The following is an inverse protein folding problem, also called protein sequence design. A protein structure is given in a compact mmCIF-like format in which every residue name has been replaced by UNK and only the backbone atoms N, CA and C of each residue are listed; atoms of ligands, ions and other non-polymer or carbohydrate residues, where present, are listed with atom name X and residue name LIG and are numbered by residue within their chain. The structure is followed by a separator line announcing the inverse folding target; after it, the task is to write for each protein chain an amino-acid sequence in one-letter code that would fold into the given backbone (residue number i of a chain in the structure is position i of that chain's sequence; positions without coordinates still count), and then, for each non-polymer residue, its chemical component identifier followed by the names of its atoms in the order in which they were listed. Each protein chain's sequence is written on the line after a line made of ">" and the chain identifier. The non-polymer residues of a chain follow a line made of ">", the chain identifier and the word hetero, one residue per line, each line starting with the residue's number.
data_IF_181510018732
#
_entry.id   IF_181510018732
#
_cell.length_a   1.000
_cell.length_b   1.000
_cell.length_c   1.000
_cell.angle_alpha   90.00
_cell.angle_beta   90.00
_cell.angle_gamma   90.00
#
_symmetry.space_group_name_H-M   'P 1'
#
loop_
_entity.id
_entity.type
_entity.pdbx_description
1 polymer ?
#
# COMPACT_ATOMS: atom_id res chain seq x y z
N UNK A 1 9.93 9.14 8.10
CA UNK A 1 9.33 8.27 6.62
C UNK A 1 9.81 9.43 5.59
N UNK A 2 11.17 8.83 4.87
CA UNK A 2 11.26 9.52 3.65
C UNK A 2 10.26 8.78 2.73
N UNK A 3 8.93 9.69 2.05
CA UNK A 3 8.81 9.53 0.68
C UNK A 3 9.51 9.24 -0.01
N UNK A 4 10.01 7.89 -0.88
CA UNK A 4 11.06 7.97 -1.79
C UNK A 4 10.82 9.29 -2.80
N UNK A 5 12.01 9.60 -2.66
CA UNK A 5 12.07 11.18 -3.90
C UNK A 5 12.32 11.05 -4.94
N UNK A 6 11.58 9.93 -5.43
CA UNK A 6 10.70 10.04 -6.99
C UNK A 6 9.55 10.54 -7.32
N UNK A 7 8.82 10.59 -6.41
CA UNK A 7 7.61 11.90 -6.71
C UNK A 7 7.64 13.13 -6.12
N UNK A 8 8.47 13.70 -5.22
CA UNK A 8 8.35 14.60 -4.68
C UNK A 8 9.48 15.88 -5.68
N UNK A 9 10.40 15.69 -6.82
CA UNK A 9 11.21 16.45 -7.63
C UNK A 9 10.10 17.00 -8.88
N UNK A 10 9.31 17.08 -9.95
CA UNK A 10 8.31 17.90 -10.62
C UNK A 10 7.36 18.03 -9.73
N UNK A 11 6.65 18.99 -10.52
CA UNK A 11 5.52 19.55 -10.68
C UNK A 11 3.97 19.04 -10.69
N UNK A 12 4.02 17.53 -10.05
CA UNK A 12 3.20 16.63 -10.50
C UNK A 12 2.12 16.80 -9.33
N UNK A 13 0.96 17.66 -9.45
CA UNK A 13 -0.30 17.62 -9.09
C UNK A 13 -0.40 15.69 -8.81
N UNK A 14 -0.40 15.11 -7.35
CA UNK A 14 -0.78 13.47 -7.30
C UNK A 14 -1.66 14.13 -6.73
N UNK A 15 -3.02 13.26 -7.99
CA UNK A 15 -4.54 13.36 -7.73
C UNK A 15 -4.64 12.04 -6.56
N UNK A 16 -5.14 11.92 -5.53
CA UNK A 16 -5.03 10.66 -4.53
C UNK A 16 -5.40 9.43 -5.67
N UNK A 17 -6.03 9.38 -6.00
CA UNK A 17 -5.73 8.03 -6.85
C UNK A 17 -4.56 7.22 -7.01
N UNK A 18 -3.49 8.27 -7.62
CA UNK A 18 -2.46 8.08 -8.12
C UNK A 18 -1.32 8.03 -6.89
N UNK A 19 -1.58 8.20 -5.95
CA UNK A 19 -0.48 7.49 -4.68
C UNK A 19 -0.86 6.50 -4.03
N UNK A 20 -2.56 5.96 -4.28
CA UNK A 20 -3.10 4.82 -3.90
C UNK A 20 -2.08 3.99 -4.66
N UNK A 21 -2.29 3.70 -5.96
CA UNK A 21 -1.57 3.06 -6.79
C UNK A 21 0.22 2.87 -6.28
N UNK A 22 0.39 4.55 -6.12
CA UNK A 22 1.74 4.33 -5.45
C UNK A 22 2.19 2.72 -4.41
N UNK A 23 1.23 3.46 -3.73
CA UNK A 23 1.17 2.95 -2.11
C UNK A 23 0.56 1.72 -2.27
N UNK A 24 -0.20 1.18 -3.19
CA UNK A 24 -0.21 -0.15 -3.05
C UNK A 24 0.64 -1.08 -3.75
N UNK A 25 1.07 -0.78 -4.80
CA UNK A 25 2.49 -1.36 -5.32
C UNK A 25 3.23 -1.47 -4.06
N UNK A 26 3.80 -0.61 -3.77
CA UNK A 26 4.70 -0.38 -2.54
C UNK A 26 4.58 -1.89 -1.34
N UNK A 27 3.22 -2.23 -0.65
CA UNK A 27 2.66 -3.17 -0.37
C UNK A 27 2.87 -4.34 -0.70
N UNK A 28 3.00 -4.72 -2.26
CA UNK A 28 2.74 -5.67 -2.88
C UNK A 28 3.73 -6.79 -3.01
N UNK A 29 3.97 -7.99 -2.75
CA UNK A 29 5.24 -8.36 -2.98
C UNK A 29 5.89 -8.68 -4.08
N UNK A 30 6.86 -8.69 -4.38
CA UNK A 30 7.39 -8.91 -6.05
C UNK A 30 6.43 -10.64 -6.67
N UNK A 31 5.56 -10.53 -7.52
CA UNK A 31 5.03 -11.49 -8.00
C UNK A 31 3.75 -11.08 -8.07
N UNK A 32 3.30 -10.48 -6.96
CA UNK A 32 1.98 -10.62 -6.50
C UNK A 32 1.20 -9.58 -7.06
N UNK A 33 0.08 -10.14 -7.48
CA UNK A 33 -1.30 -9.47 -8.47
C UNK A 33 -2.35 -8.53 -7.46
N UNK A 34 -2.62 -7.50 -8.07
CA UNK A 34 -3.79 -6.52 -7.97
C UNK A 34 -4.38 -6.06 -8.62
N UNK A 35 -6.01 -5.66 -8.51
CA UNK A 35 -6.80 -5.44 -9.17
C UNK A 35 -7.27 -3.85 -8.58
N UNK A 36 -7.53 -2.91 -9.51
CA UNK A 36 -7.57 -1.50 -8.57
C UNK A 36 -8.59 -0.78 -10.36
N UNK A 37 -9.76 -0.28 -9.39
CA UNK A 37 -10.48 0.27 -9.73
C UNK A 37 -10.61 1.73 -9.27
N UNK A 38 -10.13 2.78 -10.96
CA UNK A 38 -9.94 4.07 -11.30
C UNK A 38 -11.14 4.20 -11.86
N UNK A 39 -10.80 6.26 -12.14
CA UNK A 39 -11.24 6.68 -12.93
C UNK A 39 -10.92 6.42 -14.24
N UNK A 40 -11.60 6.99 -15.58
CA UNK A 40 -10.91 6.97 -16.88
C UNK A 40 -9.42 7.73 -16.94
N UNK A 41 -9.51 8.45 -16.39
CA UNK A 41 -8.54 9.84 -15.95
C UNK A 41 -6.80 8.89 -15.59
N UNK A 42 -7.09 8.10 -15.24
CA UNK A 42 -5.42 7.08 -15.06
C UNK A 42 -4.70 6.42 -16.33
N UNK A 43 -5.60 6.19 -17.08
CA UNK A 43 -5.56 5.45 -18.58
C UNK A 43 -5.68 6.67 -19.50
N UNK A 44 -6.13 7.80 -20.08
CA UNK A 44 -6.67 8.46 -20.58
C UNK A 44 -5.84 9.97 -20.57
N UNK A 45 -5.49 10.20 -19.33
CA UNK A 45 -4.84 11.57 -18.90
C UNK A 45 -3.41 11.97 -19.93
N UNK A 46 -3.65 12.93 -20.27
CA UNK A 46 -2.17 13.62 -21.42
C UNK A 46 -0.89 13.03 -20.69
N UNK A 47 -0.50 13.97 -20.01
CA UNK A 47 0.39 13.51 -19.13
C UNK A 47 0.69 11.77 -18.37
N UNK A 48 1.76 11.13 -19.12
CA UNK A 48 2.04 9.56 -19.05
C UNK A 48 2.44 9.38 -17.64
N UNK A 49 3.14 10.57 -16.94
CA UNK A 49 4.02 10.28 -15.56
C UNK A 49 3.80 9.06 -15.16
N UNK A 50 2.56 9.09 -14.69
CA UNK A 50 1.94 7.97 -13.52
C UNK A 50 1.67 6.74 -14.21
N UNK A 51 1.50 6.45 -15.57
CA UNK A 51 1.44 5.58 -15.96
C UNK A 51 2.65 5.02 -16.26
N UNK A 52 3.97 5.64 -16.60
CA UNK A 52 5.18 5.60 -16.50
C UNK A 52 5.59 4.72 -15.28
N UNK A 53 5.48 5.36 -13.99
CA UNK A 53 5.97 5.00 -13.08
C UNK A 53 5.13 3.85 -13.02
N UNK A 54 3.87 3.75 -12.85
CA UNK A 54 3.61 1.75 -12.64
C UNK A 54 3.79 0.95 -13.50
N UNK A 55 4.15 1.06 -14.73
CA UNK A 55 4.94 0.66 -16.23
C UNK A 55 6.13 -0.43 -15.15
N UNK A 56 7.09 0.89 -15.33
CA UNK A 56 8.37 0.39 -14.51
C UNK A 56 8.52 -0.09 -13.28
N UNK A 57 6.95 -0.49 -12.55
CA UNK A 57 7.16 -1.32 -11.18
C UNK A 57 6.06 -2.56 -11.45
N UNK A 58 5.39 -2.49 -12.47
CA UNK A 58 4.45 -3.58 -12.47
C UNK A 58 4.01 -3.63 -13.82
N UNK A 59 3.23 -5.06 -14.07
CA UNK A 59 2.91 -5.57 -15.74
C UNK A 59 1.42 -5.58 -15.57
N UNK A 60 0.75 -4.81 -17.07
CA UNK A 60 -0.36 -4.48 -16.86
C UNK A 60 -0.49 -5.73 -17.57
N UNK A 61 -1.60 -6.91 -16.55
CA UNK A 61 -2.29 -7.99 -16.94
C UNK A 61 -3.26 -7.72 -17.87
N UNK A 62 -4.08 -7.04 -17.45
CA UNK A 62 -5.18 -6.25 -18.55
C UNK A 62 -6.32 -5.09 -17.90
N UNK A 63 -7.18 -4.58 -18.77
CA UNK A 63 -7.62 -3.50 -18.02
C UNK A 63 -8.96 -3.36 -18.92
N UNK A 64 -10.37 -3.13 -17.79
CA UNK A 64 -11.30 -3.25 -18.32
C UNK A 64 -12.17 -1.67 -18.28
N UNK A 65 -12.44 -1.04 -19.00
CA UNK A 65 -13.55 -0.03 -18.87
C UNK A 65 -15.17 -0.21 -18.56
N UNK A 66 -15.61 0.51 -17.60
CA UNK A 66 -16.60 0.25 -17.57
C UNK A 66 -17.35 1.54 -17.92
N UNK A 67 -19.10 1.12 -18.12
CA UNK A 67 -19.80 2.15 -18.51
C UNK A 67 -20.02 3.52 -17.26
N UNK A 68 -20.17 4.18 -18.16
CA UNK A 68 -20.37 5.69 -17.22
C UNK A 68 -21.20 5.29 -16.07
N UNK A 69 -22.56 4.60 -16.03
CA UNK A 69 -23.75 4.40 -15.07
C UNK A 69 -23.27 3.10 -14.27
N UNK A 70 -22.00 2.54 -14.26
CA UNK A 70 -22.29 1.38 -13.39
C UNK A 70 -22.02 1.79 -11.64
N UNK A 71 -21.58 3.11 -11.82
CA UNK A 71 -21.76 3.59 -10.26
C UNK A 71 -22.61 4.44 -9.97
N UNK A 72 -23.51 4.12 -10.73
CA UNK A 72 -25.20 5.10 -10.49
C UNK A 72 -25.79 4.77 -9.34
N UNK A 73 -26.56 3.60 -9.51
CA UNK A 73 -26.72 3.25 -8.39
C UNK A 73 -26.61 3.29 -6.50
N UNK A 74 -25.31 2.89 -6.88
CA UNK A 74 -24.55 2.68 -5.42
C UNK A 74 -23.58 4.23 -5.05
N UNK A 75 -23.27 4.91 -6.12
CA UNK A 75 -22.15 6.05 -5.59
C UNK A 75 -23.11 7.46 -5.96
N UNK A 76 -24.16 7.47 -7.06
CA UNK A 76 -25.12 8.39 -7.48
C UNK A 76 -24.49 9.16 -8.67
N UNK A 77 -23.23 8.65 -9.28
CA UNK A 77 -22.48 9.20 -9.94
C UNK A 77 -22.44 8.39 -11.42
N UNK A 78 -22.27 9.41 -12.26
CA UNK A 78 -22.19 8.94 -13.85
C UNK A 78 -20.40 9.00 -14.03
N UNK A 79 -19.76 8.08 -14.32
CA UNK A 79 -18.38 8.41 -14.56
C UNK A 79 -17.68 7.00 -14.92
N UNK A 80 -16.69 7.26 -16.27
CA UNK A 80 -16.20 5.68 -16.63
C UNK A 80 -15.14 5.65 -15.90
N UNK A 81 -15.51 4.69 -15.99
CA UNK A 81 -13.92 3.81 -14.87
C UNK A 81 -13.15 2.85 -15.32
N UNK A 82 -12.17 2.80 -15.11
CA UNK A 82 -11.90 1.12 -15.63
C UNK A 82 -10.85 0.70 -14.25
N UNK A 83 -11.24 -1.14 -14.39
CA UNK A 83 -10.29 -2.01 -13.73
C UNK A 83 -8.96 -2.18 -14.41
N UNK A 84 -7.77 -1.77 -13.33
CA UNK A 84 -6.41 -2.26 -13.91
C UNK A 84 -5.99 -3.74 -13.22
N UNK A 85 -5.53 -4.37 -13.68
CA UNK A 85 -5.06 -5.70 -13.14
C UNK A 85 -3.29 -5.81 -13.40
N UNK A 86 -2.72 -5.86 -12.56
CA UNK A 86 -1.33 -5.42 -12.59
C UNK A 86 -0.63 -6.35 -11.84
N UNK A 87 0.30 -6.84 -12.26
CA UNK A 87 1.41 -8.07 -11.27
C UNK A 87 2.86 -7.26 -11.36
N UNK A 88 3.17 -7.01 -9.85
CA UNK A 88 4.13 -6.29 -9.28
C UNK A 88 5.35 -7.00 -9.88
N UNK A 89 6.75 -6.45 -9.87
CA UNK A 89 7.64 -6.08 -10.86
C UNK A 89 8.25 -7.06 -9.52
N UNK A 90 9.86 -7.89 -10.19
CA UNK A 90 10.64 -7.99 -9.24
C UNK A 90 11.67 -6.92 -8.72
N UNK A 91 11.87 -6.67 -9.66
CA UNK A 91 12.57 -5.09 -9.90
C UNK A 91 12.59 -3.58 -10.50
N UNK A 92 12.74 -2.77 -10.91
CA UNK A 92 12.43 -1.69 -11.39
C UNK A 92 12.97 -1.79 -12.68
N UNK A 93 12.54 -1.82 -13.72
CA UNK A 93 12.50 -2.30 -15.69
C UNK A 93 12.43 -0.39 -15.81
N UNK A 94 13.44 0.20 -16.70
CA UNK A 94 13.14 1.25 -17.63
C UNK A 94 12.44 0.91 -18.62
N UNK A 95 11.05 0.57 -18.52
CA UNK A 95 10.59 0.45 -19.86
C UNK A 95 9.27 1.39 -19.86
N UNK A 96 8.97 1.32 -21.25
CA UNK A 96 8.05 2.35 -21.89
C UNK A 96 7.12 1.28 -22.72
N UNK A 97 6.13 0.64 -22.46
CA UNK A 97 5.22 -0.32 -23.16
C UNK A 97 3.98 0.49 -23.62
N UNK A 98 3.62 0.58 -25.13
CA UNK A 98 2.28 1.31 -25.40
C UNK A 98 1.28 1.69 -24.40
N UNK A 99 0.88 0.87 -23.56
CA UNK A 99 -0.37 1.34 -23.10
C UNK A 99 -0.36 2.61 -21.79
N UNK A 100 1.18 3.21 -21.64
CA UNK A 100 2.09 4.15 -21.06
C UNK A 100 1.30 5.37 -22.04
N UNK A 101 0.74 5.31 -23.78
CA UNK A 101 0.72 6.38 -24.14
C UNK A 101 -0.97 6.51 -24.90
N UNK A 102 -1.36 7.29 -25.18
CA UNK A 102 -2.80 7.61 -26.23
C UNK A 102 -2.59 7.17 -27.00
N UNK A 103 -3.54 6.89 -27.93
CA UNK A 103 -3.94 6.54 -29.22
C UNK A 103 -5.17 6.87 -29.59
N UNK A 104 -6.21 7.06 -30.61
CA UNK A 104 -6.92 7.12 -31.45
C UNK A 104 -7.87 6.06 -32.12
N UNK A 105 -9.00 5.78 -31.45
CA UNK A 105 -9.75 4.97 -32.46
C UNK A 105 -10.11 5.07 -34.06
N UNK A 106 -10.94 4.16 -34.23
CA UNK A 106 -11.55 4.46 -35.78
C UNK A 106 -12.40 5.64 -35.89
N UNK A 107 -13.27 5.99 -34.90
CA UNK A 107 -14.26 7.02 -34.59
C UNK A 107 -13.20 8.08 -34.01
N UNK A 108 -12.32 8.55 -33.83
CA UNK A 108 -11.57 9.45 -33.95
C UNK A 108 -11.33 9.77 -32.14
N UNK A 109 -12.04 9.04 -31.14
CA UNK A 109 -11.82 9.27 -30.26
C UNK A 109 -10.21 9.05 -29.28
N UNK A 110 -10.01 9.65 -29.01
CA UNK A 110 -8.60 9.95 -28.35
C UNK A 110 -9.26 9.07 -26.52
N UNK A 111 -8.10 7.72 -26.68
CA UNK A 111 -7.78 7.69 -25.47
C UNK A 111 -6.49 6.38 -25.42
N UNK A 112 -6.54 5.54 -24.45
CA UNK A 112 -5.03 4.90 -24.02
C UNK A 112 -5.23 3.70 -24.91
N UNK A 113 -4.09 3.39 -25.17
CA UNK A 113 -3.42 3.05 -26.43
C UNK A 113 -4.18 1.23 -26.03
N UNK A 114 -4.38 0.99 -25.12
CA UNK A 114 -4.80 -0.77 -24.85
C UNK A 114 -5.93 -0.89 -25.04
N UNK A 115 -6.49 0.03 -24.84
CA UNK A 115 -7.96 0.30 -24.95
C UNK A 115 -8.31 0.19 -26.58
N UNK A 116 -7.58 1.16 -27.59
CA UNK A 116 -7.35 1.06 -29.37
C UNK A 116 -7.20 -0.19 -29.78
N UNK A 117 -6.40 -0.95 -29.26
CA UNK A 117 -5.53 -2.14 -29.23
C UNK A 117 -6.40 -3.26 -29.27
N UNK A 118 -7.27 -3.49 -28.20
CA UNK A 118 -8.60 -4.27 -27.16
C UNK A 118 -9.75 -3.51 -27.28
N UNK A 119 -10.23 -3.31 -28.04
CA UNK A 119 -11.79 -3.12 -27.94
C UNK A 119 -12.68 -3.85 -27.37
N UNK A 120 -12.97 -4.85 -27.57
CA UNK A 120 -13.42 -5.90 -26.18
C UNK A 120 -13.31 -6.04 -25.11
N UNK A 121 -12.60 -5.04 -23.97
CA UNK A 121 -12.09 -4.82 -23.33
C UNK A 121 -12.88 -3.62 -22.32
N UNK A 122 -14.05 -2.73 -23.47
CA UNK A 122 -14.69 -1.72 -23.18
C UNK A 122 -16.22 -2.25 -23.20
N UNK A 123 -16.40 -2.41 -22.08
CA UNK A 123 -17.75 -2.55 -21.89
C UNK A 123 -19.02 -1.60 -22.13
N UNK A 124 -18.98 -1.05 -23.20
CA UNK A 124 -19.98 0.00 -23.96
C UNK A 124 -19.24 0.42 -24.94
N UNK A 125 -20.70 1.64 -25.44
CA UNK A 125 -20.02 2.47 -26.94
C UNK A 125 -19.09 3.55 -26.73
N UNK A 126 -17.86 3.49 -27.01
CA UNK A 126 -17.19 5.09 -26.72
C UNK A 126 -18.15 6.19 -27.43
N UNK A 127 -18.31 7.04 -26.64
CA UNK A 127 -19.02 8.38 -27.45
C UNK A 127 -18.45 9.79 -27.10
N UNK A 128 -18.25 10.92 -27.96
CA UNK A 128 -18.17 12.07 -27.72
C UNK A 128 -19.47 12.86 -27.45
N UNK A 129 -19.66 13.19 -26.00
CA UNK A 129 -20.75 13.96 -25.39
C UNK A 129 -20.43 15.66 -25.00
N UNK A 130 -21.34 16.28 -25.08
CA UNK A 130 -20.60 17.63 -24.71
C UNK A 130 -20.94 17.51 -22.86
N UNK A 131 -19.93 18.10 -22.14
CA UNK A 131 -19.18 17.79 -20.66
C UNK A 131 -19.73 19.42 -20.04
N UNK A 132 -19.54 19.37 -19.02
CA UNK A 132 -19.49 21.18 -18.24
C UNK A 132 -18.50 21.78 -19.45
N UNK A 133 -17.01 21.43 -19.54
CA UNK A 133 -15.86 22.03 -20.20
C UNK A 133 -15.48 21.84 -21.38
N UNK A 134 -16.28 21.16 -22.07
CA UNK A 134 -16.53 20.97 -23.58
C UNK A 134 -16.69 19.51 -23.94
N UNK A 135 -16.15 19.25 -25.54
CA UNK A 135 -16.83 17.97 -25.61
C UNK A 135 -15.97 16.37 -25.07
N UNK A 136 -16.52 15.76 -24.38
CA UNK A 136 -15.52 15.00 -23.42
C UNK A 136 -15.88 13.22 -23.81
N UNK A 137 -15.21 12.27 -23.77
CA UNK A 137 -15.17 10.75 -24.31
C UNK A 137 -16.13 10.08 -23.40
N UNK A 138 -16.75 9.16 -23.11
CA UNK A 138 -17.54 8.91 -22.47
C UNK A 138 -17.85 7.42 -23.18
N UNK A 139 -18.06 6.33 -22.23
CA UNK A 139 -18.54 4.89 -22.67
C UNK A 139 -20.25 4.49 -22.07
N UNK A 140 -20.66 4.27 -22.97
CA UNK A 140 -22.24 4.45 -23.13
C UNK A 140 -22.93 2.97 -22.69
N UNK A 141 -23.37 2.50 -21.75
CA UNK A 141 -23.52 0.95 -21.81
C UNK A 141 -24.67 0.81 -22.62
N UNK A 142 -24.30 -0.41 -23.36
CA UNK A 142 -24.82 -1.01 -24.29
C UNK A 142 -26.69 -1.02 -24.22
N UNK A 143 -27.59 -1.30 -24.90
CA UNK A 143 -28.61 -1.11 -24.91
C UNK A 143 -29.29 -2.35 -23.99
N UNK A 144 -30.11 -2.80 -22.96
CA UNK A 144 -30.14 -4.10 -22.73
C UNK A 144 -28.81 -4.86 -22.32
N UNK A 145 -27.48 -4.81 -22.09
CA UNK A 145 -26.64 -5.15 -21.82
C UNK A 145 -26.90 -5.78 -20.13
N UNK A 146 -26.43 -6.76 -20.04
CA UNK A 146 -26.20 -7.39 -18.26
C UNK A 146 -24.77 -7.08 -18.28
N UNK A 147 -24.42 -6.51 -17.52
CA UNK A 147 -22.74 -6.18 -16.81
C UNK A 147 -22.27 -6.73 -16.54
N UNK A 148 -22.72 -8.19 -15.51
CA UNK A 148 -22.08 -9.04 -15.32
C UNK A 148 -21.48 -10.48 -16.23
N UNK A 149 -22.35 -10.25 -17.04
CA UNK A 149 -22.08 -11.49 -18.10
C UNK A 149 -20.62 -10.90 -19.24
N UNK A 150 -21.03 -9.11 -19.18
CA UNK A 150 -20.00 -8.64 -20.07
C UNK A 150 -18.57 -8.65 -19.35
N UNK A 151 -18.51 -8.06 -18.16
CA UNK A 151 -17.23 -8.48 -17.25
C UNK A 151 -16.82 -10.08 -16.81
N UNK A 152 -17.37 -10.96 -16.55
CA UNK A 152 -17.30 -12.31 -17.23
C UNK A 152 -16.36 -12.74 -18.64
N UNK A 153 -16.72 -12.31 -18.95
CA UNK A 153 -16.77 -12.24 -21.03
C UNK A 153 -14.97 -11.74 -20.65
N UNK A 154 -15.02 -10.21 -20.09
CA UNK A 154 -13.87 -9.41 -20.18
C UNK A 154 -12.78 -9.90 -19.62
N UNK A 155 -13.09 -10.50 -18.57
CA UNK A 155 -11.74 -11.28 -17.37
C UNK A 155 -11.46 -12.55 -17.88
N UNK A 156 -12.28 -13.60 -18.81
CA UNK A 156 -11.84 -14.32 -19.78
C UNK A 156 -10.91 -13.66 -20.62
N UNK A 157 -11.09 -13.01 -21.65
CA UNK A 157 -10.37 -12.26 -22.33
C UNK A 157 -9.21 -11.65 -22.08
N UNK A 158 -8.68 -11.35 -20.49
CA UNK A 158 -7.54 -11.22 -20.58
C UNK A 158 -6.38 -11.56 -20.70
N UNK A 159 -5.31 -11.29 -21.80
CA UNK A 159 -4.51 -11.52 -22.69
C UNK A 159 -3.11 -11.71 -21.65
N UNK A 160 -2.95 -10.94 -20.76
CA UNK A 160 -1.48 -11.06 -19.63
C UNK A 160 -1.32 -12.34 -18.81
N UNK A 161 -0.04 -12.58 -18.79
CA UNK A 161 0.36 -13.84 -17.98
C UNK A 161 0.90 -13.39 -16.93
N UNK A 162 0.62 -13.93 -16.06
CA UNK A 162 1.18 -13.97 -14.46
C UNK A 162 2.90 -14.54 -14.76
N UNK A 163 3.28 -13.75 -14.81
CA UNK A 163 5.24 -14.27 -14.82
C UNK A 163 5.48 -14.58 -13.02
N UNK A 164 5.76 -16.06 -13.18
CA UNK A 164 6.09 -16.69 -12.08
C UNK A 164 7.73 -16.12 -11.49
N UNK A 165 7.95 -15.40 -10.55
CA UNK A 165 8.92 -14.82 -10.16
C UNK A 165 9.31 -15.99 -9.01
N UNK A 166 10.68 -16.57 -9.26
CA UNK A 166 11.56 -17.31 -8.30
C UNK A 166 11.46 -16.32 -7.04
N UNK A 167 10.67 -16.41 -6.26
CA UNK A 167 11.06 -16.30 -4.99
C UNK A 167 12.48 -17.05 -4.40
N UNK A 168 13.09 -16.09 -4.81
CA UNK A 168 14.28 -16.65 -3.60
C UNK A 168 13.45 -17.62 -1.94
N UNK A 169 13.70 -18.93 -2.41
CA UNK A 169 13.00 -19.47 -1.57
C UNK A 169 12.92 -18.45 -0.13
N UNK A 170 11.73 -18.44 0.34
CA UNK A 170 11.35 -17.92 1.87
C UNK A 170 12.12 -18.79 2.83
N UNK A 171 13.37 -17.86 2.77
CA UNK A 171 14.29 -19.79 4.03
C UNK A 171 13.12 -18.86 4.90
N UNK A 172 12.84 -20.41 5.41
CA UNK A 172 11.71 -20.61 6.43
C UNK A 172 12.46 -19.60 7.50
N UNK A 173 12.35 -18.61 7.91
CA UNK A 173 12.72 -17.96 8.83
C UNK A 173 11.90 -18.72 10.18
N UNK A 174 12.44 -19.62 10.30
CA UNK A 174 11.87 -20.56 11.63
C UNK A 174 11.00 -19.50 12.37
N UNK A 175 9.85 -19.51 12.54
CA UNK A 175 8.83 -18.72 13.17
C UNK A 175 9.32 -18.55 14.68
N UNK A 176 10.17 -18.06 15.14
CA UNK A 176 11.07 -17.79 16.44
C UNK A 176 9.92 -16.31 17.24
N UNK A 177 8.98 -16.37 16.38
CA UNK A 177 8.05 -15.73 17.42
C UNK A 177 6.99 -16.82 18.66
N UNK A 178 6.88 -15.66 19.91
CA UNK A 178 6.00 -16.77 20.74
C UNK A 178 4.74 -15.79 20.50
N UNK A 179 3.82 -16.92 21.31
CA UNK A 179 2.43 -16.22 22.09
C UNK A 179 2.43 -14.25 22.78
N UNK A 180 1.70 -13.47 22.61
CA UNK A 180 1.84 -12.12 22.90
C UNK A 180 1.96 -12.15 24.68
N UNK A 181 2.53 -11.90 25.24
CA UNK A 181 2.16 -11.63 26.55
C UNK A 181 1.13 -10.64 26.68
N UNK A 182 -0.05 -10.50 27.08
CA UNK A 182 -1.26 -9.63 27.26
C UNK A 182 -1.05 -8.14 27.93
N UNK A 183 -0.14 -8.42 28.71
CA UNK A 183 0.80 -7.27 29.73
C UNK A 183 1.41 -6.54 28.82
N UNK A 184 1.83 -6.99 28.21
CA UNK A 184 3.11 -6.10 26.83
C UNK A 184 2.13 -5.67 26.15
N UNK A 185 2.05 -4.36 26.01
CA UNK A 185 1.41 -3.17 25.04
C UNK A 185 1.52 -3.49 23.66
N UNK A 186 0.66 -2.92 23.04
CA UNK A 186 0.73 -3.70 21.22
C UNK A 186 1.87 -2.65 20.41
N UNK A 187 2.74 -3.06 19.84
CA UNK A 187 3.59 -2.22 18.87
C UNK A 187 4.91 -1.98 20.02
N UNK A 188 5.29 -2.40 20.78
CA UNK A 188 6.24 -2.20 22.14
C UNK A 188 7.10 -3.42 22.00
N UNK A 189 8.28 -3.24 22.36
CA UNK A 189 9.50 -3.92 23.09
C UNK A 189 9.61 -4.09 24.25
N UNK A 190 9.68 -5.72 24.76
CA UNK A 190 10.04 -6.20 25.36
C UNK A 190 10.79 -7.01 25.66
N UNK A 191 11.61 -7.77 27.43
CA UNK A 191 12.39 -8.63 27.19
C UNK A 191 11.73 -9.83 27.69
N UNK A 192 12.41 -10.86 26.58
CA UNK A 192 11.85 -12.40 27.12
C UNK A 192 13.08 -13.22 27.15
N UNK A 193 13.91 -13.76 28.52
CA UNK A 193 14.93 -14.23 28.76
C UNK A 193 15.95 -13.40 28.05
N UNK A 194 16.19 -12.66 28.57
CA UNK A 194 17.04 -11.17 28.48
C UNK A 194 17.76 -10.79 26.84
N UNK A 195 16.57 -11.59 26.04
CA UNK A 195 16.46 -11.48 24.80
C UNK A 195 15.63 -9.84 24.25
N UNK A 196 15.80 -9.44 23.33
CA UNK A 196 14.64 -8.42 22.86
C UNK A 196 13.62 -8.82 21.95
N UNK A 197 11.89 -8.63 22.33
CA UNK A 197 10.87 -8.90 21.26
C UNK A 197 10.54 -7.83 21.17
N UNK A 198 9.32 -7.83 19.91
CA UNK A 198 9.08 -6.64 19.24
C UNK A 198 7.09 -7.48 19.71
N UNK A 199 6.48 -6.97 20.07
CA UNK A 199 5.10 -7.31 20.07
C UNK A 199 4.06 -6.53 19.00
N UNK A 200 3.73 -7.70 18.21
CA UNK A 200 2.48 -6.83 17.03
C UNK A 200 1.37 -8.12 17.03
N UNK A 201 0.31 -7.66 17.64
CA UNK A 201 -1.06 -8.20 17.84
C UNK A 201 -0.68 -9.25 19.30
N UNK A 202 -1.44 -10.37 18.10
CA UNK A 202 -0.94 -11.97 19.44
C UNK A 202 -0.09 -12.52 19.38
N UNK A 203 1.44 -11.99 18.52
CA UNK A 203 2.56 -13.15 18.79
C UNK A 203 3.52 -11.70 19.08
N UNK A 204 4.68 -12.01 19.51
CA UNK A 204 6.28 -11.32 20.08
C UNK A 204 6.82 -12.07 19.05
N UNK A 205 8.19 -11.16 18.22
CA UNK A 205 9.14 -11.70 17.26
C UNK A 205 10.54 -11.44 17.77
N UNK A 206 11.36 -11.87 18.21
CA UNK A 206 12.87 -12.10 18.48
C UNK A 206 13.51 -10.49 17.37
N UNK A 207 13.99 -9.41 18.07
CA UNK A 207 14.72 -8.35 17.28
C UNK A 207 15.68 -8.34 17.76
N UNK A 208 16.77 -8.77 16.28
CA UNK A 208 18.12 -8.61 16.08
C UNK A 208 18.56 -7.21 16.04
N UNK A 209 19.27 -6.72 16.25
CA UNK A 209 20.41 -5.30 16.48
C UNK A 209 21.38 -5.61 16.84
N UNK A 210 22.57 -4.67 16.14
CA UNK A 210 23.47 -4.19 17.38
C UNK A 210 23.63 -4.57 18.79
N UNK A 211 25.29 -4.31 19.34
CA UNK A 211 24.93 -4.73 20.55
C UNK A 211 24.77 -3.11 21.43
N UNK A 212 25.12 -2.40 20.55
CA UNK A 212 24.97 -0.89 21.26
C UNK A 212 23.33 -0.66 21.12
N UNK A 213 22.74 -0.92 19.71
CA UNK A 213 21.03 -0.86 19.94
C UNK A 213 20.65 -1.45 21.10
N UNK A 214 20.43 -2.77 21.19
CA UNK A 214 20.49 -3.46 22.14
C UNK A 214 20.62 -3.11 23.47
N UNK A 215 21.56 -2.80 23.79
CA UNK A 215 22.15 -1.97 25.28
C UNK A 215 21.10 -0.86 25.46
N UNK A 216 20.84 -0.10 24.47
CA UNK A 216 19.84 1.02 24.85
C UNK A 216 18.72 0.63 24.38
N UNK A 217 18.08 -0.18 24.07
CA UNK A 217 16.72 -0.31 24.07
C UNK A 217 16.28 -1.50 25.25
N UNK A 218 17.40 -1.96 26.08
CA UNK A 218 17.29 -2.77 27.04
C UNK A 218 16.95 -1.55 28.13
N UNK A 219 17.78 -0.58 28.04
CA UNK A 219 17.96 0.63 28.99
C UNK A 219 16.31 1.30 29.33
N UNK A 220 16.30 1.55 28.14
CA UNK A 220 14.88 2.18 27.75
C UNK A 220 13.60 1.56 28.42
N UNK A 221 13.51 0.17 28.10
CA UNK A 221 12.59 -0.62 28.55
C UNK A 221 12.65 -0.73 30.39
N UNK A 222 13.70 -0.69 30.84
CA UNK A 222 14.39 -1.02 32.08
C UNK A 222 13.75 0.72 32.76
N UNK A 223 13.68 1.65 32.26
CA UNK A 223 13.38 2.70 32.73
C UNK A 223 11.82 2.71 32.53
N UNK A 224 11.20 2.65 31.11
CA UNK A 224 10.09 2.38 30.95
C UNK A 224 9.01 1.45 32.07
N UNK A 225 9.33 0.63 32.59
CA UNK A 225 9.17 -0.60 33.95
C UNK A 225 9.30 0.10 34.88
N UNK A 226 10.18 0.79 35.38
CA UNK A 226 10.26 1.49 36.63
C UNK A 226 9.47 2.61 36.60
N UNK A 227 9.12 3.29 35.57
CA UNK A 227 8.28 4.59 35.84
C UNK A 227 6.13 4.15 35.86
N UNK A 228 6.04 2.83 34.96
CA UNK A 228 5.18 1.89 35.79
C UNK A 228 5.03 1.24 36.97
N UNK A 229 5.99 0.60 37.43
CA UNK A 229 5.93 0.34 39.10
C UNK A 229 5.87 1.64 40.16
N UNK A 230 6.43 2.86 39.55
CA UNK A 230 6.32 4.02 40.45
C UNK A 230 4.98 4.53 40.33
N UNK A 231 4.38 4.14 39.00
CA UNK A 231 2.58 4.33 39.31
C UNK A 231 2.00 4.30 39.91
N UNK A 232 2.10 2.81 39.77
CA UNK A 232 1.49 1.41 40.37
C UNK A 232 1.43 1.70 41.89
N UNK A 233 2.65 2.22 42.36
CA UNK A 233 3.43 2.39 43.73
C UNK A 233 2.79 3.51 44.43
N UNK A 234 2.26 4.46 43.55
CA UNK A 234 2.02 5.91 43.89
C UNK A 234 0.43 5.79 43.77
N UNK A 235 -0.62 5.32 43.03
CA UNK A 235 -2.11 4.53 42.97
C UNK A 235 -2.75 3.53 43.75
N UNK A 236 -2.14 3.11 44.23
CA UNK A 236 -2.26 1.75 44.91
C UNK A 236 -2.62 1.80 46.49
N UNK A 237 -1.68 3.75 47.07
CA UNK A 237 -1.80 3.59 48.88
C UNK A 237 -0.01 2.52 49.30
N UNK A 238 0.61 2.10 48.44
CA UNK A 238 1.75 1.81 48.99
C UNK A 238 2.48 2.66 49.79
N UNK A 239 3.48 1.86 50.75
CA UNK A 239 3.97 2.87 52.11
C UNK A 239 4.97 3.95 51.25
N UNK A 240 5.54 4.96 51.83
CA UNK A 240 6.44 6.09 51.37
C UNK A 240 7.84 5.88 51.06
N UNK A 241 8.14 4.65 51.87
CA UNK A 241 9.64 4.22 51.69
C UNK A 241 9.41 3.20 50.47
N UNK A 242 8.64 2.67 49.52
CA UNK A 242 8.66 2.04 48.94
C UNK A 242 8.45 2.92 47.51
N UNK A 243 8.11 3.54 47.30
CA UNK A 243 7.59 5.02 46.35
C UNK A 243 9.29 5.67 46.62
N UNK A 244 9.55 6.12 47.43
CA UNK A 244 11.08 6.68 47.68
C UNK A 244 12.44 6.00 47.02
N UNK A 245 11.94 4.28 47.41
CA UNK A 245 13.19 3.15 46.72
C UNK A 245 12.78 3.17 45.56
N UNK A 246 11.85 3.33 44.94
CA UNK A 246 11.32 3.24 43.25
C UNK A 246 11.90 4.54 42.81
N UNK A 247 11.27 5.34 43.36
CA UNK A 247 12.13 7.05 42.54
C UNK A 247 13.88 7.17 42.60
N UNK A 248 14.41 6.50 43.58
CA UNK A 248 15.90 6.41 43.89
C UNK A 248 16.55 5.65 42.32
N UNK A 249 15.15 4.44 42.33
CA UNK A 249 15.91 3.62 41.25
C UNK A 249 15.71 4.22 40.00
N UNK A 250 14.18 4.93 39.96
CA UNK A 250 14.31 5.46 38.37
C UNK A 250 14.97 6.18 37.77
N UNK A 251 15.67 7.39 38.83
CA UNK A 251 16.70 7.81 39.02
C UNK A 251 18.46 7.66 38.43
N UNK A 252 19.24 6.43 39.30
CA UNK A 252 19.94 5.92 38.83
C UNK A 252 19.89 5.45 37.51
N UNK A 253 18.96 4.58 37.11
CA UNK A 253 18.68 4.43 35.66
C UNK A 253 18.70 4.97 34.63
N UNK A 254 18.24 6.13 34.82
CA UNK A 254 18.27 7.44 33.94
C UNK A 254 19.40 8.26 33.75
N UNK A 255 20.16 8.27 35.03
CA UNK A 255 21.50 8.58 35.19
C UNK A 255 22.18 8.06 34.49
N UNK A 256 22.43 6.53 34.42
CA UNK A 256 23.41 5.70 33.83
C UNK A 256 22.78 5.49 32.50
N UNK A 257 21.91 5.79 31.54
CA UNK A 257 21.21 5.99 30.39
C UNK A 257 21.65 7.05 29.76
N UNK A 258 21.32 8.01 30.66
CA UNK A 258 21.61 9.53 29.96
C UNK A 258 23.29 9.84 29.78
N UNK A 259 23.97 9.24 30.67
CA UNK A 259 25.65 9.11 30.90
C UNK A 259 26.13 8.60 29.55
N UNK A 260 25.12 7.73 29.19
CA UNK A 260 25.93 6.41 28.23
C UNK A 260 25.56 7.47 27.02
N UNK A 261 23.99 7.35 26.59
CA UNK A 261 23.84 7.74 25.60
C UNK A 261 22.60 9.35 24.76
N UNK A 262 22.79 10.20 25.95
CA UNK A 262 22.75 11.65 26.25
C UNK A 262 23.65 12.56 25.75
#
# INVERSE_FOLDING_TARGET
>A
YEIGSGLVGSEMCIRDSDYFFAKSLDKLRPGGVMALVTSKGTMDKENSAVRKYIAQRAELLGAIRLPNNTFKGNAGTEVVSDILILQKRDRLIDIEPDWVHLDTDENGIKMNSYFVQHPEMILGEMKMVSGRFGMEATCVPYENADLAAQLDEAVANIHGEITEYETEEELEEEDNSIPADPTVRNFSYTLVDDKIYYRENSRMTPVEVSATAENRIKGMIAIRNSVRTLIELQTEDYPDSEIKAEQERLNRLYDTFSGKYG
#
